data_IF_671566883945
#
_entry.id   IF_671566883945
#
_cell.length_a   1.000
_cell.length_b   1.000
_cell.length_c   1.000
_cell.angle_alpha   90.00
_cell.angle_beta   90.00
_cell.angle_gamma   90.00
#
_symmetry.space_group_name_H-M   'P 1'
#
loop_
_entity.id
_entity.type
_entity.pdbx_description
1 polymer ?
#
# COMPACT_ATOMS: atom_id res chain seq x y z
N UNK A 1 -3.97 7.27 40.18
CA UNK A 1 -5.51 7.47 39.30
C UNK A 1 -5.32 9.14 39.37
N UNK A 2 -5.61 9.94 40.63
CA UNK A 2 -5.98 10.97 40.60
C UNK A 2 -4.26 11.84 39.60
N UNK A 3 -3.30 11.48 39.80
CA UNK A 3 -2.34 12.29 39.66
C UNK A 3 -2.35 12.52 37.86
N UNK A 4 -2.85 11.17 37.25
CA UNK A 4 -2.63 11.47 35.60
C UNK A 4 -4.23 11.77 35.31
N UNK A 5 -5.72 11.81 36.17
CA UNK A 5 -6.49 12.97 35.81
C UNK A 5 -6.16 14.35 36.15
N UNK A 6 -5.77 14.68 37.33
CA UNK A 6 -4.76 16.34 37.57
C UNK A 6 -4.00 16.45 36.24
N UNK A 7 -3.14 15.79 35.75
CA UNK A 7 -2.00 16.02 34.50
C UNK A 7 -3.22 16.44 33.98
N UNK A 8 -4.21 15.44 33.39
CA UNK A 8 -4.78 15.91 31.80
C UNK A 8 -5.80 16.86 31.85
N UNK A 9 -6.24 17.05 33.17
CA UNK A 9 -7.72 17.93 33.17
C UNK A 9 -7.39 19.86 33.76
N UNK A 10 -5.86 20.05 34.67
CA UNK A 10 -5.63 20.98 35.28
C UNK A 10 -4.36 21.67 34.57
N UNK A 11 -3.80 20.94 33.64
CA UNK A 11 -2.30 20.83 33.74
C UNK A 11 -1.99 21.10 32.20
N UNK A 12 -3.49 20.43 31.31
CA UNK A 12 -2.76 20.60 29.52
C UNK A 12 -4.22 21.61 28.68
N UNK A 13 -3.82 22.14 27.89
CA UNK A 13 -4.69 23.02 27.48
C UNK A 13 -5.73 21.47 26.08
N UNK A 14 -6.61 21.20 26.40
CA UNK A 14 -7.20 20.29 25.80
C UNK A 14 -7.39 20.16 24.48
N UNK A 15 -7.43 21.81 23.52
CA UNK A 15 -7.00 21.75 22.15
C UNK A 15 -5.68 21.08 21.15
N UNK A 16 -4.89 21.28 22.50
CA UNK A 16 -3.70 20.85 21.69
C UNK A 16 -3.95 19.53 21.93
N UNK A 17 -4.28 18.74 23.17
CA UNK A 17 -4.53 17.17 23.23
C UNK A 17 -5.21 16.62 22.47
N UNK A 18 -6.32 17.09 21.46
CA UNK A 18 -7.21 17.08 21.25
C UNK A 18 -6.32 16.87 19.68
N UNK A 19 -5.68 17.40 19.12
CA UNK A 19 -4.98 17.58 18.11
C UNK A 19 -3.91 16.60 18.19
N UNK A 20 -3.13 16.72 19.46
CA UNK A 20 -2.09 15.73 19.30
C UNK A 20 -2.69 14.21 18.78
N UNK A 21 -4.16 14.05 19.94
CA UNK A 21 -4.71 12.63 19.34
C UNK A 21 -5.09 12.31 17.60
N UNK A 22 -5.58 13.41 17.25
CA UNK A 22 -5.68 13.22 16.23
C UNK A 22 -4.66 12.92 14.83
N UNK A 23 -3.45 13.55 15.22
CA UNK A 23 -2.22 13.52 14.31
C UNK A 23 -1.50 12.12 14.94
N UNK A 24 -1.38 12.23 15.76
CA UNK A 24 -1.25 10.61 16.51
C UNK A 24 -2.60 9.61 15.21
N UNK A 25 -3.52 9.42 15.07
CA UNK A 25 -4.40 8.54 14.91
C UNK A 25 -4.33 8.64 13.27
N UNK A 26 -4.23 9.79 12.70
CA UNK A 26 -3.88 9.63 11.20
C UNK A 26 -2.36 8.93 10.51
N UNK A 27 -1.49 9.23 11.71
CA UNK A 27 -0.30 8.80 11.30
C UNK A 27 -0.08 6.88 11.56
N UNK A 28 -0.77 6.96 12.46
CA UNK A 28 -1.49 5.36 13.05
C UNK A 28 -1.91 4.79 11.90
N UNK A 29 -2.63 5.08 10.89
CA UNK A 29 -3.19 5.09 10.17
C UNK A 29 -2.55 5.27 8.72
N UNK A 30 -1.83 5.60 8.59
CA UNK A 30 -0.63 5.85 7.67
C UNK A 30 0.42 4.94 7.66
N UNK A 31 0.80 4.91 9.00
CA UNK A 31 1.87 3.56 9.13
C UNK A 31 1.25 2.10 8.94
N UNK A 32 0.15 1.66 9.21
CA UNK A 32 -0.46 0.56 9.33
C UNK A 32 -0.64 0.27 7.71
N UNK A 33 -1.17 1.17 7.11
CA UNK A 33 -1.40 1.13 5.48
C UNK A 33 0.09 0.92 4.51
N UNK A 34 1.17 1.75 5.39
CA UNK A 34 2.54 1.04 4.61
C UNK A 34 2.68 0.20 5.57
N UNK A 35 2.62 -0.29 6.20
CA UNK A 35 2.41 -1.97 6.74
C UNK A 35 2.64 -3.08 5.84
N UNK A 36 0.98 -2.55 5.59
CA UNK A 36 0.67 -3.90 4.94
C UNK A 36 1.27 -3.34 3.09
N UNK A 37 1.92 -2.47 2.62
CA UNK A 37 2.40 -2.31 1.37
C UNK A 37 3.50 -3.20 1.40
N UNK A 38 4.44 -3.30 2.46
CA UNK A 38 5.74 -4.12 3.03
C UNK A 38 5.16 -5.64 2.79
N UNK A 39 3.98 -6.05 3.68
CA UNK A 39 3.56 -7.19 3.78
C UNK A 39 3.61 -8.15 2.54
N UNK A 40 2.92 -7.15 1.58
CA UNK A 40 2.64 -7.38 0.02
C UNK A 40 3.93 -6.85 -1.30
N UNK A 41 4.94 -6.79 -0.50
CA UNK A 41 6.05 -6.80 -1.21
C UNK A 41 7.27 -7.91 -0.93
N UNK A 42 8.35 -7.83 -1.50
CA UNK A 42 9.40 -8.85 -1.36
C UNK A 42 10.37 -8.22 -1.64
N UNK A 43 11.73 -8.75 -0.97
CA UNK A 43 13.30 -8.06 -1.14
C UNK A 43 13.25 -6.90 -1.00
N UNK A 44 14.21 -5.95 -1.15
CA UNK A 44 14.73 -5.02 -1.53
C UNK A 44 13.55 -3.88 -1.11
N UNK A 45 11.90 -4.36 -1.76
CA UNK A 45 11.18 -3.14 -1.84
C UNK A 45 10.39 -3.41 -0.59
N UNK A 46 10.05 -4.45 -0.23
CA UNK A 46 9.84 -5.04 1.57
C UNK A 46 10.87 -4.05 2.39
N UNK A 47 12.16 -4.08 2.66
CA UNK A 47 12.76 -3.41 3.12
C UNK A 47 12.21 -1.48 2.84
N UNK A 48 11.86 -0.97 2.02
CA UNK A 48 11.70 0.12 1.67
C UNK A 48 10.81 0.58 2.24
N UNK A 49 9.30 -0.28 2.26
CA UNK A 49 8.22 0.43 3.13
C UNK A 49 8.44 0.09 4.48
N UNK A 50 9.15 -1.10 4.99
CA UNK A 50 9.32 -1.33 6.60
C UNK A 50 9.46 0.05 7.25
N UNK A 51 11.29 0.30 6.14
CA UNK A 51 11.35 1.77 6.69
C UNK A 51 10.91 3.07 6.98
N UNK A 52 9.91 2.91 5.34
CA UNK A 52 9.23 4.34 5.29
C UNK A 52 8.04 3.99 6.44
N UNK A 53 7.08 3.01 6.87
CA UNK A 53 6.57 2.68 8.09
C UNK A 53 7.17 3.32 9.06
N UNK A 54 8.27 3.14 9.70
CA UNK A 54 8.79 2.60 11.18
C UNK A 54 9.45 4.32 11.18
N UNK A 55 9.52 4.79 10.02
CA UNK A 55 9.66 6.13 10.15
C UNK A 55 8.48 7.21 10.18
N UNK A 56 7.58 7.02 9.65
CA UNK A 56 6.18 7.61 9.60
C UNK A 56 5.92 7.57 10.60
N UNK A 57 5.91 5.89 12.09
CA UNK A 57 5.79 6.18 13.21
C UNK A 57 6.52 7.22 14.19
N UNK A 58 7.61 6.86 13.97
CA UNK A 58 8.12 7.53 14.48
C UNK A 58 8.62 9.08 14.46
N UNK A 59 7.69 9.53 13.60
CA UNK A 59 7.84 10.81 13.77
C UNK A 59 6.41 11.31 13.84
N UNK A 60 5.24 10.38 13.93
CA UNK A 60 4.05 10.53 14.51
C UNK A 60 4.15 10.09 16.79
N UNK A 61 4.60 9.21 16.63
CA UNK A 61 5.22 9.30 17.97
C UNK A 61 5.28 10.47 18.28
N UNK A 62 6.67 10.90 18.02
CA UNK A 62 7.91 12.16 17.93
C UNK A 62 6.96 13.50 18.25
N UNK A 63 5.85 13.60 17.03
CA UNK A 63 4.81 14.50 17.09
C UNK A 63 3.63 14.64 18.21
N UNK A 64 3.24 13.87 18.46
CA UNK A 64 2.20 13.41 19.61
C UNK A 64 3.04 13.49 21.11
N UNK A 65 4.34 13.41 21.34
CA UNK A 65 4.72 14.08 22.29
C UNK A 65 4.94 14.94 22.52
N UNK A 66 5.39 15.56 21.42
CA UNK A 66 5.89 17.13 22.02
C UNK A 66 4.92 17.86 21.53
N UNK A 67 3.37 17.82 20.95
CA UNK A 67 2.64 18.18 21.32
C UNK A 67 1.57 18.42 21.85
N UNK A 68 1.87 17.28 22.87
CA UNK A 68 1.41 17.04 24.27
C UNK A 68 2.40 17.56 25.03
N UNK A 69 3.33 17.79 24.76
CA UNK A 69 4.82 18.57 25.32
C UNK A 69 4.14 20.16 25.42
N UNK A 70 3.85 20.36 24.38
CA UNK A 70 3.44 21.77 24.28
C UNK A 70 1.58 22.46 24.96
N UNK A 71 1.50 21.56 25.04
CA UNK A 71 -0.11 21.34 25.91
C UNK A 71 0.01 21.95 27.11
N UNK A 72 1.15 21.28 27.88
CA UNK A 72 1.85 21.28 29.48
C UNK A 72 1.95 22.52 29.66
N UNK A 73 1.53 22.83 30.47
CA UNK A 73 1.60 24.07 31.32
C UNK A 73 2.09 24.42 32.64
N UNK A 74 2.91 24.33 33.01
CA UNK A 74 3.64 23.69 34.62
C UNK A 74 3.70 24.83 35.39
N UNK A 75 3.59 26.31 34.37
CA UNK A 75 3.82 27.52 35.08
C UNK A 75 5.25 28.22 35.09
N UNK A 76 6.12 27.32 34.49
CA UNK A 76 7.53 27.31 34.96
C UNK A 76 7.81 27.59 33.06
N UNK A 77 8.86 28.51 32.85
CA UNK A 77 9.68 28.18 31.62
C UNK A 77 9.82 26.49 31.33
N UNK A 78 10.05 26.25 30.31
CA UNK A 78 10.37 25.33 29.39
C UNK A 78 10.97 25.40 27.98
N UNK A 79 12.34 24.58 27.86
CA UNK A 79 13.02 24.76 26.73
C UNK A 79 13.38 23.32 26.30
N UNK A 80 13.83 22.76 25.35
CA UNK A 80 14.50 21.39 24.92
C UNK A 80 15.98 21.25 24.26
N UNK A 81 16.45 20.51 24.98
CA UNK A 81 18.11 20.55 24.18
C UNK A 81 17.74 19.32 23.00
N UNK A 82 18.50 20.06 21.69
CA UNK A 82 18.05 19.92 20.52
C UNK A 82 18.94 18.87 19.93
N UNK A 83 20.06 18.02 20.89
CA UNK A 83 20.72 16.61 20.78
C UNK A 83 19.56 15.33 21.03
N UNK A 84 18.80 15.59 22.08
CA UNK A 84 18.11 14.90 22.63
C UNK A 84 16.88 14.96 22.18
N UNK A 85 16.13 15.98 21.78
CA UNK A 85 15.15 15.98 21.09
C UNK A 85 15.46 15.08 19.38
N UNK A 86 16.15 14.99 18.83
CA UNK A 86 16.59 14.70 17.55
C UNK A 86 16.44 13.02 17.99
N UNK A 87 17.89 12.98 18.90
CA UNK A 87 18.26 11.45 19.35
C UNK A 87 16.71 10.29 19.55
N UNK A 88 15.80 11.44 20.48
CA UNK A 88 14.48 10.76 20.71
C UNK A 88 14.05 10.25 18.94
N UNK A 89 13.50 11.32 18.07
CA UNK A 89 13.22 10.85 17.14
C UNK A 89 13.71 9.68 16.41
N UNK A 90 14.97 9.74 15.90
CA UNK A 90 16.06 8.89 15.66
C UNK A 90 15.55 7.25 15.95
N UNK A 91 15.52 7.30 17.69
CA UNK A 91 15.56 6.22 18.19
C UNK A 91 13.93 5.35 17.82
N UNK A 92 12.55 5.90 18.10
CA UNK A 92 11.44 6.17 17.89
C UNK A 92 11.69 5.64 16.28
N UNK A 93 12.02 6.00 15.22
CA UNK A 93 11.87 5.65 13.66
C UNK A 93 12.57 4.02 13.75
N UNK A 94 14.04 3.68 14.38
CA UNK A 94 14.61 2.95 13.86
C UNK A 94 13.81 1.80 15.23
N UNK A 95 13.69 1.74 15.86
CA UNK A 95 12.98 0.23 17.15
C UNK A 95 11.49 0.76 16.67
N UNK A 96 10.89 1.13 15.53
CA UNK A 96 9.77 1.24 14.83
C UNK A 96 9.53 0.39 14.18
N UNK A 97 10.75 0.94 13.64
CA UNK A 97 11.50 -0.15 11.76
C UNK A 97 11.69 -1.35 12.07
N UNK A 98 12.43 -1.70 13.18
CA UNK A 98 12.92 -2.88 13.57
C UNK A 98 11.44 -3.86 14.36
N UNK A 99 10.79 -3.20 14.85
CA UNK A 99 9.43 -3.87 15.20
C UNK A 99 8.31 -4.23 14.02
N UNK A 100 8.25 -3.16 12.86
CA UNK A 100 7.70 -4.06 11.71
C UNK A 100 8.55 -4.88 11.11
N UNK A 101 10.12 -4.65 10.89
CA UNK A 101 10.38 -5.99 10.38
C UNK A 101 10.91 -7.37 10.91
N UNK A 102 10.43 -7.11 12.62
CA UNK A 102 10.38 -8.67 13.31
C UNK A 102 9.12 -9.15 12.88
N UNK A 103 7.77 -8.03 12.97
CA UNK A 103 6.54 -8.71 12.81
C UNK A 103 6.28 -9.09 11.21
N UNK A 104 7.07 -9.29 10.17
CA UNK A 104 7.38 -10.02 9.19
C UNK A 104 8.22 -11.05 8.78
N UNK A 105 9.39 -11.16 9.76
CA UNK A 105 10.62 -12.25 10.01
C UNK A 105 9.69 -13.28 9.72
N UNK A 106 9.09 -13.81 10.35
CA UNK A 106 8.14 -15.41 9.97
C UNK A 106 7.04 -15.21 10.15
N UNK A 107 6.20 -15.93 9.62
CA UNK A 107 4.89 -16.58 9.41
C UNK A 107 4.38 -16.49 10.80
N UNK A 108 3.23 -16.05 11.03
CA UNK A 108 2.43 -16.37 11.83
C UNK A 108 2.27 -15.41 13.29
N UNK A 109 1.43 -15.60 13.89
CA UNK A 109 0.69 -14.35 15.17
C UNK A 109 1.44 -14.10 16.49
N UNK A 110 2.71 -15.11 16.54
CA UNK A 110 4.02 -14.81 17.55
C UNK A 110 4.86 -13.70 17.07
N UNK A 111 5.37 -13.73 15.65
CA UNK A 111 6.01 -12.10 15.23
C UNK A 111 5.52 -11.51 15.23
N UNK A 112 4.13 -11.57 15.11
CA UNK A 112 3.27 -9.72 14.89
C UNK A 112 3.63 -9.38 16.13
N UNK A 113 3.36 -10.48 17.29
CA UNK A 113 3.19 -9.64 18.75
C UNK A 113 4.68 -9.27 19.00
N UNK A 114 5.74 -9.96 19.07
CA UNK A 114 7.06 -10.07 19.59
C UNK A 114 7.45 -8.07 18.60
N UNK A 115 6.98 -8.05 17.59
CA UNK A 115 7.27 -6.53 16.68
C UNK A 115 6.30 -5.40 17.25
N UNK A 116 5.35 -6.16 17.53
CA UNK A 116 4.28 -5.50 18.24
C UNK A 116 4.91 -4.36 19.50
N UNK A 117 5.22 -5.30 20.60
CA UNK A 117 5.97 -5.53 21.91
C UNK A 117 7.22 -4.30 21.58
N UNK A 118 7.94 -4.95 20.13
CA UNK A 118 9.11 -4.03 20.11
C UNK A 118 8.71 -2.45 19.67
N UNK A 119 7.35 -2.05 19.00
CA UNK A 119 7.31 -0.65 18.41
C UNK A 119 6.62 -0.19 19.87
N UNK A 120 5.78 -0.78 20.68
CA UNK A 120 5.62 -0.27 22.18
C UNK A 120 6.87 0.47 22.48
N UNK A 121 7.56 -0.39 22.78
CA UNK A 121 9.04 -0.36 23.45
C UNK A 121 9.89 0.80 22.67
N UNK A 122 9.49 1.19 21.37
CA UNK A 122 9.99 2.48 20.60
C UNK A 122 8.99 3.66 21.38
N UNK A 123 8.13 3.60 21.35
CA UNK A 123 7.19 4.60 22.06
C UNK A 123 7.37 5.16 23.54
N UNK A 124 7.79 3.89 24.42
CA UNK A 124 8.50 4.24 25.45
C UNK A 124 10.32 4.79 25.37
N UNK A 125 11.06 4.45 24.62
CA UNK A 125 12.31 4.75 24.41
C UNK A 125 11.99 6.49 24.37
N UNK A 126 11.08 6.45 22.94
CA UNK A 126 11.18 8.04 22.56
C UNK A 126 10.41 8.86 23.14
N UNK A 127 9.90 8.54 24.28
CA UNK A 127 8.94 9.23 25.50
C UNK A 127 9.95 9.89 26.43
N UNK A 128 10.60 8.61 26.89
CA UNK A 128 11.49 8.70 28.09
C UNK A 128 13.00 9.81 27.76
N UNK A 129 13.20 9.73 26.39
CA UNK A 129 14.82 10.56 25.71
C UNK A 129 13.88 11.57 25.64
N UNK A 130 12.61 11.64 25.04
CA UNK A 130 11.96 13.15 25.21
C UNK A 130 11.72 13.79 26.43
N UNK A 131 11.43 13.27 27.37
CA UNK A 131 11.41 13.71 28.52
C UNK A 131 12.52 14.04 29.32
N UNK A 132 14.01 13.55 29.03
CA UNK A 132 15.53 13.91 29.15
C UNK A 132 15.98 14.64 28.61
N UNK A 133 15.30 15.37 27.88
CA UNK A 133 15.71 16.74 26.65
C UNK A 133 15.01 17.82 27.26
N UNK A 134 13.57 17.72 28.12
CA UNK A 134 13.14 18.96 28.73
C UNK A 134 14.30 19.33 29.82
N UNK A 135 14.03 20.76 29.74
CA UNK A 135 14.93 21.40 30.14
C UNK A 135 14.29 22.78 31.19
N UNK A 136 14.47 22.43 32.34
CA UNK A 136 13.66 23.51 33.06
C UNK A 136 14.29 23.66 34.36
N UNK A 137 13.86 24.57 35.28
CA UNK A 137 14.55 25.49 36.63
C UNK A 137 14.48 24.42 37.76
N UNK A 138 14.30 23.24 37.63
CA UNK A 138 13.94 21.76 38.19
C UNK A 138 14.41 20.31 38.07
N UNK A 139 14.20 19.51 38.52
CA UNK A 139 15.12 17.91 38.26
C UNK A 139 13.60 17.60 38.66
N UNK A 140 13.33 16.10 37.37
CA UNK A 140 12.54 15.32 37.23
C UNK A 140 13.02 14.28 38.00
N UNK A 141 11.69 14.10 38.88
CA UNK A 141 11.70 13.12 39.84
C UNK A 141 10.27 11.70 39.04
N UNK A 142 10.86 10.84 39.24
CA UNK A 142 9.57 9.99 38.99
C UNK A 142 9.05 8.65 39.38
N UNK A 143 7.70 8.38 39.40
CA UNK A 143 7.00 7.41 40.04
C UNK A 143 6.92 6.24 39.22
N UNK A 144 8.15 5.14 39.87
CA UNK A 144 8.43 4.01 38.95
C UNK A 144 7.44 3.55 38.64
N UNK A 145 6.31 2.92 39.45
CA UNK A 145 4.92 2.22 39.09
C UNK A 145 4.46 2.59 37.68
N UNK A 146 4.36 4.17 37.81
CA UNK A 146 3.44 4.31 36.50
C UNK A 146 4.51 4.17 35.57
N UNK A 147 5.61 4.26 36.39
CA UNK A 147 6.81 4.34 34.71
C UNK A 147 6.39 3.11 34.20
N UNK A 148 6.40 1.63 34.78
CA UNK A 148 6.35 0.89 34.04
C UNK A 148 5.15 0.39 33.48
N UNK A 149 3.63 1.10 34.17
CA UNK A 149 2.60 0.85 33.46
C UNK A 149 2.30 1.30 32.58
N UNK A 150 2.87 2.82 32.17
CA UNK A 150 3.09 3.21 31.15
C UNK A 150 3.47 2.28 29.94
N UNK A 151 4.73 1.93 29.94
CA UNK A 151 5.36 1.02 29.31
C UNK A 151 4.75 -0.08 28.64
N UNK A 152 4.27 -0.75 30.32
CA UNK A 152 3.68 -2.04 29.84
C UNK A 152 2.26 -1.64 28.74
N UNK A 153 1.78 -0.79 29.32
CA UNK A 153 0.18 -0.77 28.04
C UNK A 153 0.52 0.05 26.40
N UNK A 154 2.20 0.72 26.30
CA UNK A 154 2.51 0.39 24.82
C UNK A 154 2.68 -0.20 24.51
N UNK A 155 3.37 -1.55 24.88
CA UNK A 155 3.91 -2.98 24.52
C UNK A 155 2.81 -3.83 24.05
N UNK A 156 1.66 -3.74 25.20
CA UNK A 156 0.72 -4.58 25.14
C UNK A 156 -0.55 -4.09 24.12
N UNK A 157 -0.75 -2.79 23.72
CA UNK A 157 -1.42 -2.21 22.92
C UNK A 157 -0.72 -2.43 21.21
N UNK A 158 0.78 -2.03 21.12
CA UNK A 158 1.98 -2.66 19.94
C UNK A 158 1.20 -3.48 19.88
N UNK A 159 1.47 -4.32 20.66
CA UNK A 159 0.82 -5.91 20.22
C UNK A 159 0.03 -6.43 19.70
N UNK A 160 -1.05 -5.83 20.03
CA UNK A 160 -2.38 -6.09 19.61
C UNK A 160 -2.76 -5.18 18.44
N UNK A 161 -1.71 -3.92 18.42
CA UNK A 161 -2.08 -3.43 16.48
C UNK A 161 -1.50 -4.21 15.42
N UNK A 162 -0.15 -4.67 15.59
CA UNK A 162 0.28 -5.82 15.24
C UNK A 162 -0.51 -6.84 14.76
N UNK A 163 -0.77 -7.52 15.78
CA UNK A 163 -1.72 -8.82 15.89
C UNK A 163 -3.04 -8.58 14.99
N UNK A 164 -3.23 -7.71 15.19
CA UNK A 164 -4.62 -6.74 14.29
C UNK A 164 -4.31 -6.72 12.53
N UNK A 165 -3.08 -6.17 12.50
CA UNK A 165 -2.65 -5.68 11.14
C UNK A 165 -2.23 -6.80 10.38
N UNK A 166 -1.77 -7.60 10.83
CA UNK A 166 -1.12 -9.09 10.08
C UNK A 166 -2.64 -9.93 10.07
N UNK A 167 -3.76 -10.20 10.41
CA UNK A 167 -4.51 -10.82 10.06
C UNK A 167 -5.50 -10.56 8.56
N UNK A 168 -5.49 -9.28 8.23
CA UNK A 168 -5.94 -8.52 6.90
C UNK A 168 -5.78 -6.94 6.72
N UNK A 169 -6.09 -6.49 5.43
CA UNK A 169 -5.67 -5.39 5.18
C UNK A 169 -7.52 -4.94 4.56
N UNK A 170 -7.95 -5.12 5.36
CA UNK A 170 -9.21 -4.47 5.32
C UNK A 170 -9.60 -3.59 5.42
N UNK A 171 -10.48 -2.68 5.12
CA UNK A 171 -10.73 -1.26 6.11
C UNK A 171 -10.72 -1.01 7.27
N UNK A 172 -11.82 -2.19 7.69
CA UNK A 172 -12.19 -2.14 8.94
C UNK A 172 -10.91 -2.80 10.13
N UNK A 173 -10.38 -3.72 9.48
CA UNK A 173 -9.10 -4.34 10.06
C UNK A 173 -7.94 -3.01 10.71
N UNK A 174 -7.79 -2.74 9.55
CA UNK A 174 -6.68 -1.17 9.34
C UNK A 174 -7.39 -0.21 10.34
N UNK A 175 -8.40 0.02 10.36
CA UNK A 175 -8.77 0.73 11.22
C UNK A 175 -8.93 0.39 12.88
N UNK A 176 -8.70 -0.62 13.02
CA UNK A 176 -8.94 -1.48 14.16
C UNK A 176 -6.91 -1.48 15.02
N UNK A 177 -6.12 -1.68 13.93
CA UNK A 177 -5.00 -1.59 14.01
C UNK A 177 -4.76 -0.43 14.73
N UNK A 178 -4.55 0.41 13.81
CA UNK A 178 -4.41 2.07 13.99
C UNK A 178 -4.93 2.56 15.04
N UNK A 179 -6.25 2.64 15.59
CA UNK A 179 -6.91 2.82 16.75
C UNK A 179 -6.17 1.67 17.83
N UNK A 180 -5.65 0.64 17.66
CA UNK A 180 -4.85 0.06 19.12
C UNK A 180 -3.48 1.05 19.15
N UNK A 181 -3.36 1.21 17.81
CA UNK A 181 -1.89 1.64 18.18
C UNK A 181 -1.60 2.87 18.08
N UNK A 182 -2.67 3.97 18.21
CA UNK A 182 -2.59 5.38 18.67
C UNK A 182 -2.74 4.95 20.02
N UNK A 183 -3.68 3.95 20.50
CA UNK A 183 -4.04 3.53 22.08
C UNK A 183 -2.46 3.07 22.70
N UNK A 184 -2.10 2.75 21.80
CA UNK A 184 -0.57 2.42 23.02
C UNK A 184 0.05 3.66 23.15
N UNK A 185 0.22 4.32 21.62
CA UNK A 185 0.91 6.01 22.20
C UNK A 185 0.13 6.69 23.52
N UNK A 186 -0.80 7.27 23.09
CA UNK A 186 -1.39 7.92 24.08
C UNK A 186 -1.99 7.54 25.18
N UNK A 187 -2.51 6.22 25.63
CA UNK A 187 -2.47 5.58 26.70
C UNK A 187 -0.52 5.47 27.62
N UNK A 188 0.26 5.26 26.81
CA UNK A 188 1.38 5.68 26.64
C UNK A 188 1.94 6.71 27.91
N UNK A 189 2.35 7.91 26.69
CA UNK A 189 2.26 9.24 27.07
C UNK A 189 1.62 9.95 28.16
N UNK A 190 0.22 10.02 28.22
CA UNK A 190 -0.45 10.19 29.26
C UNK A 190 -0.19 9.41 30.96
N UNK A 191 -0.06 8.43 30.94
CA UNK A 191 0.45 7.46 32.35
C UNK A 191 1.59 8.01 32.18
N UNK A 192 2.54 7.98 31.67
CA UNK A 192 3.91 8.52 32.05
C UNK A 192 4.38 9.84 32.19
N UNK A 193 3.16 10.71 32.05
CA UNK A 193 3.43 12.23 32.29
C UNK A 193 2.89 12.28 33.83
N UNK A 194 1.70 11.20 34.55
CA UNK A 194 1.62 11.52 35.46
C UNK A 194 2.52 10.73 36.24
N UNK A 195 3.33 10.01 35.91
CA UNK A 195 4.82 9.90 36.29
C UNK A 195 5.48 10.72 37.10
N UNK A 196 5.56 11.98 36.31
CA UNK A 196 6.85 12.91 36.50
C UNK A 196 6.07 14.24 37.64
N UNK A 197 7.52 14.42 38.52
CA UNK A 197 7.49 15.03 39.57
C UNK A 197 8.72 16.18 39.10
N UNK A 198 8.01 17.58 38.69
CA UNK A 198 9.00 18.57 38.88
C UNK A 198 9.61 19.03 40.48
N UNK A 199 10.58 19.11 40.68
CA UNK A 199 11.24 19.70 41.77
C UNK A 199 12.09 20.91 42.01
N UNK A 200 11.39 21.70 42.38
CA UNK A 200 12.27 23.11 41.64
C UNK A 200 13.50 23.28 42.06
N UNK A 201 14.35 23.63 41.30
CA UNK A 201 16.36 23.79 41.92
C UNK A 201 16.67 25.20 41.10
N UNK A 202 16.48 26.11 41.81
CA UNK A 202 16.81 27.66 41.05
C UNK A 202 18.51 27.87 40.86
N UNK A 203 19.01 26.60 40.82
CA UNK A 203 20.62 26.55 40.75
C UNK A 203 20.37 26.32 39.51
N UNK A 204 19.45 25.76 38.26
CA UNK A 204 19.75 25.32 37.18
C UNK A 204 19.26 26.05 36.34
N UNK A 205 20.05 26.79 35.17
CA UNK A 205 19.98 27.65 34.36
C UNK A 205 19.62 26.77 32.79
N UNK A 206 18.56 27.35 31.91
CA UNK A 206 18.64 26.84 30.82
C UNK A 206 20.01 26.76 29.79
N UNK A 207 19.73 26.04 28.70
CA UNK A 207 21.08 25.74 28.17
C UNK A 207 21.05 26.55 27.08
N UNK A 208 22.54 27.00 26.61
CA UNK A 208 22.00 27.93 25.36
C UNK A 208 22.23 27.26 23.65
N UNK A 209 21.59 26.37 23.68
CA UNK A 209 21.45 24.78 22.31
C UNK A 209 20.23 24.30 22.86
N UNK A 210 19.10 24.95 23.27
CA UNK A 210 17.65 24.93 23.37
C UNK A 210 16.80 24.69 22.32
N UNK A 211 16.09 24.72 22.04
CA UNK A 211 14.56 24.71 21.39
C UNK A 211 13.58 25.31 22.14
N UNK A 212 13.30 26.62 21.57
CA UNK A 212 11.98 27.34 22.00
C UNK A 212 10.32 26.16 22.04
N UNK A 213 9.58 26.69 22.36
CA UNK A 213 8.59 26.38 22.32
C UNK A 213 7.90 26.59 21.09
N UNK A 214 7.77 27.54 20.14
CA UNK A 214 7.91 27.85 18.61
C UNK A 214 8.59 27.40 17.82
N UNK A 215 10.15 27.01 17.70
CA UNK A 215 10.91 26.22 17.29
C UNK A 215 10.35 24.76 17.02
N UNK A 216 10.45 24.91 18.25
CA UNK A 216 9.63 22.79 18.18
C UNK A 216 8.08 22.59 17.49
N UNK A 217 7.54 24.13 17.73
CA UNK A 217 6.23 23.14 16.53
C UNK A 217 6.43 23.58 15.16
N UNK A 218 6.91 24.77 14.61
CA UNK A 218 7.68 24.46 13.64
C UNK A 218 8.34 23.26 12.80
N UNK A 219 9.34 22.45 13.65
CA UNK A 219 9.94 21.19 13.69
C UNK A 219 8.64 20.29 13.77
N UNK A 220 7.87 20.31 14.66
CA UNK A 220 7.00 19.24 14.38
C UNK A 220 6.04 19.41 13.20
N UNK A 221 5.52 20.86 12.62
CA UNK A 221 4.58 21.02 11.57
C UNK A 221 6.08 20.61 10.19
N UNK A 222 7.09 20.38 10.10
CA UNK A 222 7.81 19.97 8.72
C UNK A 222 7.78 18.65 8.91
N UNK A 223 8.06 17.77 9.93
CA UNK A 223 7.63 16.88 10.22
C UNK A 223 6.15 15.79 9.75
N UNK A 224 5.08 16.71 9.73
CA UNK A 224 3.62 16.42 9.76
C UNK A 224 3.39 16.31 7.88
N UNK A 225 4.17 17.23 7.61
CA UNK A 225 4.45 17.65 5.78
C UNK A 225 5.48 16.43 5.51
N UNK A 226 6.32 16.01 6.02
CA UNK A 226 7.12 14.95 5.77
C UNK A 226 6.77 13.40 5.56
N UNK A 227 5.69 13.08 6.43
CA UNK A 227 4.88 12.16 6.18
C UNK A 227 3.51 12.05 5.65
N UNK A 228 2.74 13.26 5.42
CA UNK A 228 2.11 13.54 4.12
C UNK A 228 2.53 13.16 3.03
N UNK A 229 4.12 13.79 2.94
CA UNK A 229 4.68 13.74 1.55
C UNK A 229 5.17 11.62 1.40
N UNK A 230 5.74 11.41 2.45
CA UNK A 230 5.85 9.90 1.81
C UNK A 230 4.58 9.26 1.88
N UNK A 231 3.10 9.80 2.41
CA UNK A 231 1.87 8.57 2.60
C UNK A 231 1.38 8.74 0.88
N UNK A 232 1.47 10.05 0.22
CA UNK A 232 1.34 10.59 -1.12
C UNK A 232 2.17 9.92 -2.32
N UNK A 233 3.44 9.70 -1.85
CA UNK A 233 4.52 8.95 -2.73
C UNK A 233 3.91 7.52 -2.93
N UNK A 234 3.63 7.06 -1.39
CA UNK A 234 3.05 5.47 -1.15
C UNK A 234 1.70 5.49 -2.13
N UNK A 235 0.98 6.00 -2.24
CA UNK A 235 -0.36 6.16 -3.47
C UNK A 235 0.00 6.82 -4.67
N UNK A 236 0.81 7.27 -4.72
CA UNK A 236 1.40 7.28 -6.30
C UNK A 236 2.18 6.04 -6.89
N UNK A 237 3.39 5.66 -6.27
CA UNK A 237 3.49 4.44 -6.48
C UNK A 237 2.60 3.12 -6.42
N UNK A 238 1.58 2.86 -5.79
CA UNK A 238 0.59 1.93 -5.83
C UNK A 238 -0.31 2.27 -7.32
N UNK A 239 -0.30 3.57 -7.68
CA UNK A 239 -0.87 4.30 -8.79
C UNK A 239 -0.12 3.63 -10.07
N UNK A 240 0.89 3.69 -9.98
CA UNK A 240 1.62 3.42 -11.05
C UNK A 240 1.80 1.81 -11.77
N UNK A 241 1.92 0.70 -10.08
CA UNK A 241 2.09 -0.44 -10.51
C UNK A 241 0.41 -1.03 -10.94
N UNK A 242 -0.78 -0.31 -10.30
CA UNK A 242 -1.81 -1.14 -11.23
C UNK A 242 -1.78 -0.49 -12.19
N UNK A 243 -1.49 0.79 -12.76
CA UNK A 243 -1.47 0.88 -14.12
C UNK A 243 -0.58 0.49 -14.97
N UNK A 244 0.85 -0.08 -14.58
CA UNK A 244 1.56 -1.05 -15.09
C UNK A 244 0.43 -2.47 -15.38
N UNK A 245 -0.03 -2.73 -14.38
CA UNK A 245 -0.52 -4.03 -14.40
C UNK A 245 -1.61 -4.08 -15.68
N UNK A 246 -2.84 -2.98 -15.56
CA UNK A 246 -3.53 -2.87 -15.97
C UNK A 246 -2.85 -2.72 -17.97
N UNK A 247 -2.12 -2.02 -18.64
CA UNK A 247 -0.98 -1.93 -19.77
C UNK A 247 -1.11 -3.09 -20.27
N UNK A 248 -0.23 -4.02 -18.78
CA UNK A 248 0.19 -5.34 -19.33
C UNK A 248 -1.13 -6.19 -19.37
N UNK A 249 -2.49 -6.26 -18.64
CA UNK A 249 -3.31 -6.78 -19.00
C UNK A 249 -3.94 -6.87 -20.44
N UNK A 250 -4.07 -5.53 -20.49
CA UNK A 250 -4.71 -4.96 -22.05
C UNK A 250 -4.10 -4.97 -23.12
N UNK A 251 -2.54 -5.03 -22.93
CA UNK A 251 -1.53 -5.32 -24.17
C UNK A 251 -1.83 -7.06 -24.20
N UNK A 252 -1.97 -7.93 -23.35
CA UNK A 252 -2.31 -9.41 -23.35
C UNK A 252 -3.44 -9.48 -23.97
N UNK A 253 -4.62 -8.54 -23.83
CA UNK A 253 -6.10 -8.95 -24.35
C UNK A 253 -6.11 -8.76 -25.67
N UNK A 254 -5.54 -7.55 -26.09
CA UNK A 254 -5.46 -6.67 -27.29
C UNK A 254 -4.66 -7.96 -28.34
N UNK A 255 -3.72 -8.50 -27.48
CA UNK A 255 -2.91 -9.74 -29.25
C UNK A 255 -3.71 -10.08 -29.49
N UNK A 256 -4.05 -10.46 -31.41
CA UNK A 256 -4.79 -11.85 -31.42
C UNK A 256 -4.30 -13.08 -31.67
N UNK A 257 -3.46 -13.55 -30.70
CA UNK A 257 -3.21 -14.73 -30.48
C UNK A 257 -3.92 -14.88 -28.88
N UNK A 258 -4.55 -16.09 -29.16
CA UNK A 258 -4.42 -16.58 -27.19
C UNK A 258 -3.03 -16.98 -26.58
N UNK A 259 -3.04 -16.65 -25.31
CA UNK A 259 -2.03 -16.36 -24.61
C UNK A 259 -2.24 -17.72 -22.99
N UNK A 260 -1.40 -18.46 -22.85
CA UNK A 260 -1.56 -19.70 -21.81
C UNK A 260 0.16 -19.39 -21.47
N UNK A 261 -0.03 -19.15 -19.65
CA UNK A 261 1.37 -19.81 -19.12
C UNK A 261 1.25 -20.86 -17.77
N UNK A 262 2.24 -21.49 -17.71
CA UNK A 262 1.93 -22.76 -16.92
C UNK A 262 3.21 -22.81 -15.37
N UNK A 263 2.90 -22.74 -14.33
CA UNK A 263 3.99 -23.23 -13.21
C UNK A 263 4.78 -24.59 -13.38
N UNK A 264 5.93 -24.82 -13.06
CA UNK A 264 6.35 -26.29 -13.32
C UNK A 264 5.61 -27.42 -12.52
N UNK A 265 4.78 -27.16 -11.94
CA UNK A 265 3.63 -27.86 -11.34
C UNK A 265 2.18 -27.90 -12.50
N UNK A 266 2.37 -27.46 -13.94
CA UNK A 266 1.54 -27.81 -14.99
C UNK A 266 0.02 -26.60 -14.54
N UNK A 267 0.38 -25.65 -13.57
CA UNK A 267 -0.64 -24.94 -13.00
C UNK A 267 -0.85 -23.87 -13.99
N UNK A 268 -2.20 -23.18 -14.11
CA UNK A 268 -2.06 -22.18 -14.98
C UNK A 268 -1.92 -21.07 -14.29
N UNK A 269 -0.65 -20.17 -14.45
CA UNK A 269 -0.23 -18.79 -13.86
C UNK A 269 -1.36 -17.46 -14.88
N UNK A 270 -1.03 -17.52 -16.35
CA UNK A 270 -1.95 -16.19 -16.73
C UNK A 270 -2.25 -17.20 -18.02
N UNK A 271 -3.42 -16.02 -18.16
CA UNK A 271 -3.82 -16.18 -19.90
C UNK A 271 -4.51 -15.12 -19.97
N UNK A 272 -4.69 -14.75 -21.54
CA UNK A 272 -5.22 -13.71 -21.80
C UNK A 272 -7.04 -14.26 -22.23
N UNK A 273 -7.52 -13.23 -22.38
CA UNK A 273 -9.23 -13.36 -23.01
C UNK A 273 -9.80 -14.09 -24.25
N UNK A 274 -8.72 -13.73 -24.94
CA UNK A 274 -8.60 -13.91 -26.67
C UNK A 274 -8.79 -15.56 -26.53
N UNK A 275 -7.92 -16.16 -25.62
CA UNK A 275 -7.93 -17.29 -25.86
C UNK A 275 -9.24 -18.49 -25.22
N UNK A 276 -9.69 -17.52 -24.40
CA UNK A 276 -11.08 -18.20 -23.79
C UNK A 276 -11.99 -17.98 -25.30
N UNK A 277 -12.15 -16.97 -25.87
CA UNK A 277 -12.83 -16.22 -27.05
C UNK A 277 -12.88 -17.32 -27.95
N UNK A 278 -11.76 -17.60 -28.51
CA UNK A 278 -10.93 -18.60 -29.61
C UNK A 278 -11.42 -19.86 -29.29
N UNK A 279 -11.59 -20.34 -28.09
CA UNK A 279 -11.79 -21.36 -27.90
C UNK A 279 -13.59 -21.71 -27.23
N UNK A 280 -14.53 -20.75 -27.35
CA UNK A 280 -15.58 -20.83 -26.46
C UNK A 280 -15.47 -21.14 -25.14
N UNK A 281 -14.61 -20.92 -24.44
CA UNK A 281 -14.52 -22.29 -22.93
C UNK A 281 -14.84 -21.04 -22.18
N UNK A 282 -15.25 -21.66 -20.85
CA UNK A 282 -15.75 -21.39 -19.81
C UNK A 282 -14.87 -20.44 -18.86
N UNK A 283 -15.14 -19.08 -18.77
CA UNK A 283 -14.43 -17.86 -17.25
C UNK A 283 -14.25 -18.86 -16.17
N UNK A 284 -15.33 -19.43 -15.91
CA UNK A 284 -15.51 -19.99 -14.76
C UNK A 284 -14.63 -21.25 -14.68
N UNK A 285 -14.42 -22.31 -15.58
CA UNK A 285 -13.34 -23.00 -15.42
C UNK A 285 -11.86 -22.68 -15.30
N UNK A 286 -11.63 -21.28 -16.73
CA UNK A 286 -10.33 -21.24 -16.89
C UNK A 286 -10.38 -20.28 -16.23
N UNK A 287 -9.16 -20.47 -15.11
CA UNK A 287 -8.83 -19.70 -13.88
C UNK A 287 -7.46 -19.75 -13.43
N UNK A 288 -6.95 -19.23 -12.90
CA UNK A 288 -5.27 -19.42 -12.48
C UNK A 288 -5.56 -20.33 -11.00
N UNK A 289 -4.11 -21.49 -11.50
CA UNK A 289 -4.21 -22.51 -10.53
C UNK A 289 -4.93 -24.05 -10.99
N UNK A 290 -6.35 -23.66 -12.29
CA UNK A 290 -6.17 -24.99 -12.60
C UNK A 290 -4.78 -25.49 -13.65
N UNK A 291 -5.31 -27.25 -13.31
CA UNK A 291 -4.40 -27.87 -13.94
C UNK A 291 -4.23 -28.04 -15.81
N UNK A 292 -3.30 -28.13 -16.28
CA UNK A 292 -3.22 -28.31 -17.73
C UNK A 292 -4.41 -29.52 -18.14
N UNK A 293 -4.52 -31.06 -17.28
CA UNK A 293 -5.35 -31.64 -17.25
C UNK A 293 -7.17 -30.76 -17.38
N UNK A 294 -7.58 -30.13 -15.79
CA UNK A 294 -8.76 -29.60 -16.56
C UNK A 294 -8.97 -28.83 -17.36
N UNK A 295 -8.03 -28.22 -18.19
CA UNK A 295 -8.10 -26.90 -19.19
C UNK A 295 -8.49 -28.36 -20.52
N UNK A 296 -7.76 -28.91 -20.70
CA UNK A 296 -7.81 -30.12 -22.03
C UNK A 296 -9.50 -31.20 -21.64
N UNK A 297 -9.45 -31.28 -20.28
CA UNK A 297 -10.85 -32.09 -20.36
C UNK A 297 -11.97 -30.92 -20.48
N UNK A 298 -11.76 -29.27 -20.14
CA UNK A 298 -12.66 -28.58 -20.52
C UNK A 298 -12.87 -28.39 -21.76
N UNK A 299 -11.45 -28.44 -22.80
CA UNK A 299 -11.85 -28.61 -24.45
C UNK A 299 -12.39 -29.76 -25.10
N UNK A 300 -12.09 -30.39 -23.95
CA UNK A 300 -12.54 -31.87 -24.83
C UNK A 300 -14.81 -31.46 -24.34
N UNK A 301 -15.07 -31.39 -23.52
CA UNK A 301 -16.05 -30.92 -23.04
C UNK A 301 -16.86 -30.42 -24.49
N UNK A 302 -16.46 -29.21 -24.26
CA UNK A 302 -16.97 -27.70 -25.38
C UNK A 302 -16.25 -28.75 -26.71
N UNK A 303 -16.22 -29.69 -27.27
CA UNK A 303 -15.23 -30.18 -28.55
C UNK A 303 -14.58 -30.01 -29.52
N UNK A 304 -13.40 -28.90 -28.84
CA UNK A 304 -12.69 -28.41 -29.14
C UNK A 304 -11.30 -29.50 -29.34
N UNK A 305 -11.11 -30.41 -28.59
CA UNK A 305 -10.04 -31.42 -28.55
C UNK A 305 -10.65 -32.46 -29.16
N UNK A 306 -9.65 -33.14 -30.14
CA UNK A 306 -10.57 -34.49 -30.43
C UNK A 306 -9.50 -35.62 -29.74
N UNK A 307 -8.46 -35.60 -29.30
CA UNK A 307 -7.27 -36.31 -28.61
C UNK A 307 -7.42 -36.31 -27.53
N UNK A 308 -7.66 -38.11 -27.22
CA UNK A 308 -7.22 -38.48 -25.83
C UNK A 308 -6.93 -37.56 -24.78
N UNK A 309 -6.99 -37.01 -23.66
CA UNK A 309 -6.78 -36.47 -22.83
C UNK A 309 -5.62 -36.46 -22.07
N UNK A 310 -5.29 -38.17 -21.77
CA UNK A 310 -3.90 -38.79 -20.91
C UNK A 310 -3.03 -38.59 -22.19
N UNK A 311 -3.24 -39.34 -23.30
CA UNK A 311 -2.31 -39.47 -24.43
C UNK A 311 -1.57 -37.99 -24.75
N UNK A 312 -2.65 -37.07 -24.71
CA UNK A 312 -2.02 -35.04 -24.83
C UNK A 312 -1.36 -34.77 -23.71
N UNK A 313 -1.88 -35.26 -22.28
CA UNK A 313 -0.93 -35.01 -21.86
C UNK A 313 0.72 -36.07 -21.30
N UNK A 314 0.82 -37.35 -21.70
CA UNK A 314 2.21 -37.99 -21.65
C UNK A 314 2.64 -37.49 -22.94
N UNK A 315 2.18 -36.91 -24.05
CA UNK A 315 2.87 -36.40 -25.21
C UNK A 315 3.78 -34.96 -24.53
N UNK A 316 3.14 -34.15 -23.87
CA UNK A 316 3.16 -33.05 -23.74
C UNK A 316 4.08 -33.40 -22.72
N UNK A 317 4.57 -34.14 -21.37
CA UNK A 317 5.41 -34.41 -20.67
C UNK A 317 6.49 -34.87 -21.41
N UNK A 318 6.61 -35.51 -21.90
CA UNK A 318 8.26 -36.32 -23.28
C UNK A 318 8.55 -34.87 -23.63
N UNK A 319 7.90 -34.49 -24.32
CA UNK A 319 8.59 -33.29 -24.66
C UNK A 319 9.17 -31.67 -23.77
N UNK A 320 8.22 -31.85 -22.96
CA UNK A 320 8.83 -31.03 -21.72
C UNK A 320 10.34 -31.34 -20.89
N UNK A 321 10.13 -32.57 -20.88
CA UNK A 321 11.27 -33.69 -20.78
C UNK A 321 13.03 -33.53 -21.24
N UNK A 322 12.64 -33.18 -22.67
CA UNK A 322 13.42 -33.03 -23.53
C UNK A 322 13.98 -31.35 -23.87
N UNK A 323 13.18 -30.64 -22.92
CA UNK A 323 13.48 -29.18 -22.97
C UNK A 323 13.69 -28.47 -24.79
N UNK A 324 12.41 -29.34 -25.35
CA UNK A 324 12.40 -28.71 -26.84
C UNK A 324 11.40 -27.58 -26.85
N UNK A 325 11.61 -26.76 -27.54
CA UNK A 325 10.63 -25.61 -28.46
C UNK A 325 9.99 -26.28 -28.96
N UNK A 326 8.64 -27.09 -28.72
CA UNK A 326 7.33 -27.91 -29.72
C UNK A 326 6.89 -27.05 -29.88
N UNK A 327 6.41 -26.33 -31.86
CA UNK A 327 5.56 -25.96 -32.41
C UNK A 327 4.67 -26.95 -32.65
N UNK A 328 3.28 -27.05 -32.58
CA UNK A 328 2.27 -28.42 -32.86
C UNK A 328 1.39 -27.43 -33.76
N UNK A 329 0.80 -27.81 -34.29
CA UNK A 329 -0.70 -27.31 -35.04
C UNK A 329 -1.63 -28.53 -34.89
N UNK A 330 -2.69 -27.96 -34.18
CA UNK A 330 -4.11 -28.51 -33.84
C UNK A 330 -4.77 -28.05 -34.40
N UNK A 331 -5.33 -29.69 -35.31
CA UNK A 331 -6.58 -29.84 -36.05
C UNK A 331 -7.91 -29.67 -35.07
N UNK A 332 -8.41 -28.68 -34.65
CA UNK A 332 -9.53 -28.53 -34.20
C UNK A 332 -10.59 -29.15 -34.96
N UNK A 333 -11.27 -30.08 -33.80
CA UNK A 333 -12.66 -30.32 -34.74
C UNK A 333 -13.79 -29.79 -35.12
N UNK A 334 -13.53 -28.68 -34.92
CA UNK A 334 -14.21 -27.45 -35.62
C UNK A 334 -13.70 -26.84 -36.68
N UNK A 335 -12.63 -27.19 -37.32
CA UNK A 335 -12.02 -27.05 -39.17
C UNK A 335 -11.21 -25.41 -38.30
N UNK A 336 -10.76 -25.01 -37.24
CA UNK A 336 -9.59 -24.71 -36.96
C UNK A 336 -8.04 -25.21 -36.81
N UNK A 337 -7.40 -24.97 -38.01
CA UNK A 337 -6.24 -25.21 -37.58
C UNK A 337 -5.47 -24.00 -37.22
N UNK A 338 -4.86 -24.11 -35.90
CA UNK A 338 -4.40 -23.01 -34.82
C UNK A 338 -2.85 -23.43 -34.67
N UNK A 339 -2.09 -22.98 -34.92
CA UNK A 339 -0.26 -23.27 -34.56
C UNK A 339 0.20 -22.61 -33.07
N UNK A 340 0.05 -23.67 -32.40
CA UNK A 340 0.81 -23.52 -31.16
C UNK A 340 2.32 -23.74 -30.57
N UNK A 341 2.99 -23.25 -30.06
CA UNK A 341 4.41 -23.11 -29.30
C UNK A 341 4.34 -23.19 -28.12
N UNK A 342 5.09 -24.01 -27.89
CA UNK A 342 5.42 -24.49 -26.21
C UNK A 342 7.12 -24.29 -26.08
N UNK A 343 7.32 -23.18 -25.13
CA UNK A 343 8.68 -23.32 -25.17
C UNK A 343 9.56 -24.19 -23.89
N UNK A 344 10.89 -24.22 -24.44
CA UNK A 344 11.99 -25.47 -23.49
C UNK A 344 11.51 -25.13 -21.78
N UNK A 345 11.04 -23.98 -21.42
CA UNK A 345 11.04 -23.71 -20.12
C UNK A 345 9.91 -23.79 -19.33
N UNK A 346 8.80 -24.46 -20.07
CA UNK A 346 7.32 -24.80 -19.89
C UNK A 346 6.33 -23.45 -19.85
N UNK A 347 7.48 -22.41 -20.10
CA UNK A 347 6.29 -21.25 -20.97
C UNK A 347 5.86 -21.09 -22.43
N UNK A 348 4.27 -21.02 -22.94
CA UNK A 348 3.23 -21.38 -23.96
C UNK A 348 3.20 -20.10 -24.80
N UNK A 349 3.26 -19.58 -26.01
CA UNK A 349 3.09 -18.96 -26.89
C UNK A 349 2.24 -19.24 -27.99
N UNK A 350 1.10 -18.81 -28.19
CA UNK A 350 0.51 -19.35 -30.00
C UNK A 350 0.97 -18.35 -30.83
N UNK A 351 1.05 -19.37 -31.84
CA UNK A 351 1.48 -18.96 -33.70
C UNK A 351 0.68 -18.04 -33.73
N UNK A 352 0.50 -17.42 -34.98
CA UNK A 352 -0.09 -16.65 -35.83
C UNK A 352 -1.60 -16.75 -36.37
N UNK A 353 -2.83 -16.62 -36.30
CA UNK A 353 -4.00 -16.77 -37.38
C UNK A 353 -3.26 -16.90 -38.40
N UNK A 354 -2.97 -17.81 -39.46
CA UNK A 354 -2.44 -17.84 -40.67
C UNK A 354 -3.57 -17.05 -41.88
N UNK A 355 -4.80 -16.79 -41.14
CA UNK A 355 -6.30 -16.44 -42.28
C UNK A 355 -6.26 -15.30 -42.08
N UNK A 356 -5.44 -14.08 -40.77
CA UNK A 356 -5.25 -12.93 -41.09
C UNK A 356 -4.51 -11.98 -41.96
N UNK A 357 -4.02 -12.74 -42.72
CA UNK A 357 -3.11 -12.29 -44.32
C UNK A 357 -3.75 -11.91 -45.64
N UNK A 358 -4.88 -12.74 -45.80
CA UNK A 358 -5.76 -12.94 -46.40
C UNK A 358 -6.92 -11.33 -46.62
N UNK A 359 -7.14 -11.12 -45.56
CA UNK A 359 -7.99 -10.10 -45.56
C UNK A 359 -7.83 -9.11 -45.89
N UNK A 360 -6.29 -8.87 -45.25
CA UNK A 360 -5.85 -7.30 -45.66
C UNK A 360 -5.37 -6.57 -46.92
N UNK A 361 -4.87 -8.01 -47.82
CA UNK A 361 -4.51 -7.72 -49.44
C UNK A 361 -5.80 -7.17 -50.13
N UNK A 362 -6.41 -7.90 -49.92
CA UNK A 362 -8.32 -7.83 -50.45
C UNK A 362 -8.58 -6.45 -50.41
N UNK A 363 -8.57 -5.38 -49.14
CA UNK A 363 -8.59 -4.34 -49.23
C UNK A 363 -7.72 -3.19 -49.57
N UNK A 364 -6.66 -3.46 -50.02
CA UNK A 364 -5.40 -2.48 -50.45
C UNK A 364 -5.40 -2.45 -52.00
N UNK A 365 -6.35 -3.50 -52.66
CA UNK A 365 -6.17 -3.66 -53.80
C UNK A 365 -7.45 -3.02 -55.03
N UNK A 366 -8.41 -2.20 -53.80
CA UNK A 366 -9.34 -1.62 -54.51
C UNK A 366 -9.54 0.04 -54.47
N UNK A 367 -8.34 0.48 -54.28
CA UNK A 367 -8.57 1.96 -54.78
C UNK A 367 -7.32 2.78 -55.47
N UNK A 368 -7.30 2.45 -56.63
CA UNK A 368 -6.36 3.31 -57.89
C UNK A 368 -7.09 4.22 -58.41
N UNK A 369 -7.15 5.57 -58.06
CA UNK A 369 -7.84 6.87 -58.82
C UNK A 369 -6.67 7.06 -60.09
N UNK A 370 -7.14 6.86 -61.28
CA UNK A 370 -5.80 7.45 -62.48
C UNK A 370 -4.99 8.93 -62.24
N UNK A 371 -3.77 8.77 -62.89
CA UNK A 371 -3.24 10.09 -63.17
C UNK A 371 -3.69 10.75 -64.12
N UNK A 372 -4.08 12.27 -63.86
CA UNK A 372 -4.58 12.84 -64.92
C UNK A 372 -5.48 14.53 -64.33
N UNK A 373 -4.51 15.40 -64.47
CA UNK A 373 -5.19 16.44 -65.09
C UNK A 373 -5.61 17.19 -63.50
N UNK A 374 -5.97 19.21 -63.42
CA UNK A 374 -4.75 19.58 -62.80
C UNK A 374 -5.46 20.15 -61.86
N UNK A 375 -4.70 20.81 -60.88
CA UNK A 375 -5.20 21.56 -59.75
C UNK A 375 -4.82 22.92 -59.86
N UNK A 376 -6.49 23.75 -59.25
CA UNK A 376 -6.61 25.18 -59.49
C UNK A 376 -5.96 26.13 -57.74
N UNK A 377 -5.02 26.69 -58.03
CA UNK A 377 -4.49 27.64 -57.09
C UNK A 377 -5.59 27.94 -56.18
N UNK A 378 -4.84 29.20 -55.35
CA UNK A 378 -5.67 30.11 -54.17
C UNK A 378 -6.11 29.52 -52.95
N UNK A 379 -6.16 30.04 -52.21
CA UNK A 379 -5.25 31.29 -51.95
C UNK A 379 -5.53 31.42 -49.89
N UNK A 380 -4.81 32.34 -49.29
CA UNK A 380 -4.85 32.93 -48.26
C UNK A 380 -6.26 33.62 -48.03
N UNK A 381 -6.73 33.17 -46.20
CA UNK A 381 -7.16 34.58 -45.36
C UNK A 381 -7.10 33.59 -43.91
N UNK A 382 -6.96 34.77 -43.54
CA UNK A 382 -6.68 34.89 -41.85
C UNK A 382 -7.84 34.73 -40.97
N UNK A 383 -7.66 34.97 -39.58
CA UNK A 383 -8.07 34.36 -38.23
C UNK A 383 -9.54 35.43 -38.29
N UNK A 384 -10.97 35.01 -37.51
CA UNK A 384 -11.12 35.79 -36.59
C UNK A 384 -11.66 34.87 -35.29
N UNK A 385 -11.51 36.18 -34.49
CA UNK A 385 -12.16 35.43 -32.83
C UNK A 385 -13.88 35.39 -33.00
N UNK A 386 -14.28 34.90 -32.02
CA UNK A 386 -15.89 34.84 -31.69
C UNK A 386 -15.99 33.78 -30.35
N UNK A 387 -15.77 34.70 -29.01
CA UNK A 387 -16.98 34.23 -27.74
C UNK A 387 -18.44 34.06 -28.20
N UNK A 388 -18.85 33.31 -27.43
CA UNK A 388 -20.69 33.55 -26.86
C UNK A 388 -21.39 32.26 -27.42
N UNK A 389 -21.48 31.14 -26.54
CA UNK A 389 -22.92 31.05 -25.55
C UNK A 389 -23.56 30.12 -26.23
N UNK A 390 -24.88 29.97 -25.59
CA UNK A 390 -25.72 28.27 -24.95
C UNK A 390 -25.32 27.30 -25.32
N UNK A 391 -26.45 25.99 -24.74
CA UNK A 391 -27.24 26.33 -23.61
C UNK A 391 -27.80 24.30 -22.86
N UNK A 392 -28.07 24.10 -22.02
CA UNK A 392 -28.49 23.21 -21.55
C UNK A 392 -29.94 23.38 -21.48
N UNK A 393 -30.45 22.23 -21.87
CA UNK A 393 -31.74 22.01 -20.67
C UNK A 393 -31.66 20.25 -20.47
N UNK A 394 -32.04 20.44 -18.68
CA UNK A 394 -32.97 19.49 -18.20
C UNK A 394 -33.96 18.61 -18.69
N UNK A 395 -34.55 18.02 -17.89
CA UNK A 395 -36.26 17.43 -17.48
C UNK A 395 -36.77 16.36 -18.12
N UNK A 396 -36.80 15.29 -17.15
CA UNK A 396 -37.79 14.52 -17.26
C UNK A 396 -37.81 13.94 -15.99
N UNK A 397 -38.65 14.16 -15.08
CA UNK A 397 -39.00 14.37 -13.69
C UNK A 397 -40.78 12.71 -14.09
N UNK A 398 -40.85 11.73 -13.52
CA UNK A 398 -42.03 10.84 -13.33
C UNK A 398 -41.81 10.18 -12.41
N UNK A 399 -42.55 10.17 -11.24
CA UNK A 399 -42.80 9.56 -10.26
C UNK A 399 -44.42 9.41 -10.41
N UNK A 400 -45.07 8.14 -9.94
CA UNK A 400 -46.49 7.70 -10.22
C UNK A 400 -46.48 6.58 -9.01
N UNK A 401 -46.95 6.83 -7.81
CA UNK A 401 -46.95 6.32 -6.56
C UNK A 401 -48.31 5.08 -6.94
N UNK A 402 -48.74 3.86 -6.47
CA UNK A 402 -49.85 3.17 -6.61
C UNK A 402 -49.70 2.59 -4.94
N UNK A 403 -51.21 2.86 -4.23
CA UNK A 403 -51.81 2.68 -3.25
C UNK A 403 -52.08 1.00 -3.36
N UNK A 404 -51.57 0.52 -2.30
CA UNK A 404 -52.32 -0.44 -1.00
C UNK A 404 -51.57 -0.85 0.24
#
# INVERSE_FOLDING_TARGET
MFRVFNCLTVEHDWRLVLLAVLICFLTSLAAINLFHRARAATGRVQLAWLATAGITTGCGIWATHFIAMLAYEPGIPVAYNVGLTALSLLAAAAVTSIGFAVSLAMPGLWAALVGGVVVGAGVGAMHYTGMWALEVPGRVAWDLPLVMSSVGLGMVFGAAALASAVRSDEIRTTLVAALLLTLAIVSHHFTAMGAVEILPDPTRVIDAFSLSPTALALAIANAAVAVLGMSLAGAFADRRLRQKDAQLTTALNNMAQGLLMFDPQKRLILYNSRYVDMYGLSPHVVKPGCTIKDLLRHHKEVGTLSEDVEQYCATLDAAIAEGKTTSTMESSANGRDDPYRIQADGRWRMGDDARGRHGQDLRATRARPQPGSPQPDRGKCAGHDFREECQRPAVHTGQSRVRR
#
